data_IF_189082467903
#
_entry.id   IF_189082467903
#
_cell.length_a   1.000
_cell.length_b   1.000
_cell.length_c   1.000
_cell.angle_alpha   90.00
_cell.angle_beta   90.00
_cell.angle_gamma   90.00
#
_symmetry.space_group_name_H-M   'P 1'
#
loop_
_entity.id
_entity.type
_entity.pdbx_description
1 polymer ?
#
# COMPACT_ATOMS: atom_id res chain seq x y z
N UNK A 1 12.41 -5.65 10.76
CA UNK A 1 12.05 -4.47 10.85
C UNK A 1 10.95 -4.77 11.19
N UNK A 2 10.07 -3.97 12.07
CA UNK A 2 8.56 -3.99 13.08
C UNK A 2 7.93 -3.63 11.82
N UNK A 3 7.00 -4.33 11.23
CA UNK A 3 5.83 -4.37 10.72
C UNK A 3 5.29 -3.11 10.55
N UNK A 4 4.84 -2.58 11.47
CA UNK A 4 4.15 -1.05 12.04
C UNK A 4 5.30 -0.12 11.36
N UNK A 5 6.42 -0.21 11.59
CA UNK A 5 7.16 1.06 11.14
C UNK A 5 7.38 0.82 9.75
N UNK A 6 7.34 -0.07 8.99
CA UNK A 6 7.23 -0.19 7.37
C UNK A 6 5.89 0.05 7.19
N UNK A 7 4.71 -0.13 7.67
CA UNK A 7 3.33 0.92 7.70
C UNK A 7 3.40 2.12 7.52
N UNK A 8 3.98 2.61 8.67
CA UNK A 8 4.05 3.80 9.20
C UNK A 8 5.13 4.67 7.41
N UNK A 9 5.99 4.01 7.07
CA UNK A 9 6.56 4.97 6.13
C UNK A 9 6.13 4.29 4.63
N UNK A 10 5.38 3.34 4.11
CA UNK A 10 4.08 3.51 3.43
C UNK A 10 2.68 3.74 3.23
N UNK A 11 2.32 4.98 4.31
CA UNK A 11 1.34 5.84 4.66
C UNK A 11 2.17 6.85 4.15
N UNK A 12 3.15 7.55 4.61
CA UNK A 12 3.52 8.28 4.75
C UNK A 12 4.21 8.30 2.66
N UNK A 13 4.95 7.17 2.04
CA UNK A 13 5.15 7.43 1.02
C UNK A 13 3.88 7.85 -0.07
N UNK A 14 2.80 7.20 0.30
CA UNK A 14 1.11 7.17 -0.20
C UNK A 14 0.88 8.64 -0.05
N UNK A 15 0.87 9.43 0.81
CA UNK A 15 0.66 10.82 1.21
C UNK A 15 1.75 11.52 0.23
N UNK A 16 3.00 11.38 0.13
CA UNK A 16 4.12 12.41 -0.66
C UNK A 16 3.71 12.12 -2.50
N UNK A 17 2.87 10.81 -2.61
CA UNK A 17 2.30 10.95 -4.15
C UNK A 17 1.43 11.01 -4.39
N UNK A 18 1.14 12.00 -3.07
CA UNK A 18 -0.62 12.26 -3.43
C UNK A 18 -1.90 11.46 -3.20
N UNK A 19 -1.38 9.93 -2.91
CA UNK A 19 -2.67 8.93 -2.63
C UNK A 19 -3.25 8.88 -1.58
N UNK A 20 -4.88 9.17 -1.43
CA UNK A 20 -5.29 9.29 0.08
C UNK A 20 -5.11 7.55 0.51
N UNK A 21 -5.00 7.27 1.41
CA UNK A 21 -5.18 6.12 2.26
C UNK A 21 -6.71 6.35 2.89
N UNK A 22 -7.11 5.41 2.62
CA UNK A 22 -8.69 5.03 3.91
C UNK A 22 -8.39 3.54 4.41
N UNK A 23 -8.60 3.66 5.98
CA UNK A 23 -9.31 2.50 6.55
C UNK A 23 -10.39 2.56 6.98
N UNK A 24 -11.09 0.88 6.31
CA UNK A 24 -12.58 0.99 6.05
C UNK A 24 -12.23 -0.82 6.31
N UNK A 25 -13.82 -0.49 7.26
CA UNK A 25 -13.79 -2.47 7.49
C UNK A 25 -14.62 -2.60 6.19
N UNK A 26 -14.24 -3.75 5.59
CA UNK A 26 -14.32 -4.58 4.61
C UNK A 26 -14.72 -5.52 4.70
N UNK A 27 -15.91 -5.78 5.22
CA UNK A 27 -16.65 -6.85 5.89
C UNK A 27 -17.48 -7.17 4.26
N UNK A 28 -17.23 -7.79 3.59
CA UNK A 28 -17.67 -8.49 2.02
C UNK A 28 -16.57 -9.58 1.32
N UNK A 29 -17.58 -10.72 0.64
CA UNK A 29 -17.20 -11.43 0.30
C UNK A 29 -16.31 -11.40 -1.23
N UNK A 30 -15.95 -10.44 -1.39
CA UNK A 30 -15.27 -9.82 -2.77
C UNK A 30 -13.43 -10.61 -2.47
N UNK A 31 -13.18 -10.89 -3.67
CA UNK A 31 -11.75 -11.42 -3.69
C UNK A 31 -10.82 -10.10 -3.24
N UNK A 32 -11.13 -9.14 -2.81
CA UNK A 32 -10.31 -7.76 -1.93
C UNK A 32 -10.61 -7.85 -0.49
N UNK A 33 -10.87 -8.94 0.39
CA UNK A 33 -10.71 -8.81 1.45
C UNK A 33 -9.71 -8.05 2.55
N UNK A 34 -8.62 -7.80 1.46
CA UNK A 34 -7.70 -6.98 2.40
C UNK A 34 -7.50 -5.72 1.92
N UNK A 35 -8.22 -5.57 1.30
CA UNK A 35 -7.99 -4.29 0.73
C UNK A 35 -7.81 -4.31 -1.18
N UNK A 36 -7.26 -2.74 -1.49
CA UNK A 36 -7.01 -2.54 -2.87
C UNK A 36 -6.44 -1.05 -3.15
N UNK A 37 -6.30 -0.96 -4.41
CA UNK A 37 -5.82 0.12 -5.47
C UNK A 37 -7.14 0.82 -5.77
N UNK A 38 -7.91 1.70 -5.55
CA UNK A 38 -9.37 2.21 -5.93
C UNK A 38 -8.81 3.85 -6.87
N UNK A 39 -9.58 3.97 -8.30
CA UNK A 39 -9.50 5.24 -8.47
C UNK A 39 -10.93 5.74 -8.61
N UNK A 40 -11.06 7.23 -8.20
CA UNK A 40 -12.02 7.75 -7.83
C UNK A 40 -12.01 9.03 -8.49
N UNK A 41 -12.84 9.34 -9.83
CA UNK A 41 -12.88 10.99 -10.02
C UNK A 41 -11.27 11.02 -10.52
N UNK A 42 -10.31 9.98 -10.89
CA UNK A 42 -9.70 10.65 -11.33
C UNK A 42 -8.16 10.98 -9.94
N UNK A 43 -8.66 10.49 -8.93
CA UNK A 43 -7.50 10.70 -7.60
C UNK A 43 -7.45 8.92 -7.41
N UNK A 44 -6.12 8.89 -6.82
CA UNK A 44 -5.76 7.22 -6.62
C UNK A 44 -6.07 7.56 -5.27
N UNK A 45 -6.51 6.37 -4.63
CA UNK A 45 -7.30 6.06 -3.48
C UNK A 45 -7.19 4.75 -3.25
N UNK A 46 -6.32 4.50 -1.57
CA UNK A 46 -5.79 3.42 -1.41
C UNK A 46 -6.83 2.75 0.07
N UNK A 47 -7.76 1.67 -0.63
CA UNK A 47 -8.39 1.72 0.45
C UNK A 47 -8.14 0.08 1.32
N UNK A 48 -7.72 0.01 2.36
CA UNK A 48 -7.02 -0.73 3.39
C UNK A 48 -7.65 -1.37 4.48
N UNK A 49 -8.14 -2.88 4.57
CA UNK A 49 -8.83 -3.35 5.43
C UNK A 49 -8.70 -2.91 6.84
N UNK A 50 -9.77 -2.23 7.79
CA UNK A 50 -8.58 -1.84 9.32
C UNK A 50 -9.12 -3.03 10.15
N UNK A 51 -9.80 -4.41 9.71
CA UNK A 51 -10.11 -5.56 10.19
C UNK A 51 -8.40 -6.29 9.75
N UNK A 52 -7.82 -6.23 8.88
CA UNK A 52 -6.16 -6.96 7.90
C UNK A 52 -5.71 -6.43 9.16
N UNK A 53 -4.85 -8.00 9.34
CA UNK A 53 -3.58 -7.66 10.12
C UNK A 53 -2.30 -6.80 9.74
N UNK A 54 -1.46 -5.66 10.33
CA UNK A 54 -0.57 -5.19 10.06
C UNK A 54 0.29 -5.91 8.68
N UNK A 55 0.52 -7.18 8.82
CA UNK A 55 0.86 -7.85 7.14
C UNK A 55 0.24 -7.83 6.17
N UNK A 56 -0.89 -7.84 6.67
CA UNK A 56 -1.82 -7.67 5.03
C UNK A 56 -1.60 -6.17 4.44
N UNK A 57 -1.99 -5.37 5.45
CA UNK A 57 -1.76 -3.80 5.49
C UNK A 57 -0.99 -3.33 4.92
N UNK A 58 0.70 -3.46 5.08
CA UNK A 58 1.36 -3.76 4.53
C UNK A 58 1.42 -3.78 3.37
N UNK A 59 1.29 -5.04 3.18
CA UNK A 59 1.70 -5.96 1.92
C UNK A 59 1.10 -4.97 0.82
N UNK A 60 -0.65 -4.86 1.26
CA UNK A 60 -1.56 -4.18 0.51
C UNK A 60 -1.19 -2.71 -0.33
N UNK A 61 -0.85 -2.48 0.63
CA UNK A 61 0.17 -0.79 0.76
C UNK A 61 1.48 -0.96 -0.05
N UNK A 62 2.28 -1.59 0.21
CA UNK A 62 3.26 -1.97 -0.91
C UNK A 62 2.79 -2.39 -2.40
N UNK A 63 2.07 -3.50 -2.59
CA UNK A 63 1.65 -3.44 -3.87
C UNK A 63 1.36 -2.32 -4.26
N UNK A 64 0.16 -2.09 -4.03
CA UNK A 64 -0.67 -0.45 -4.80
C UNK A 64 0.52 0.68 -4.90
N UNK A 65 1.26 1.10 -3.69
CA UNK A 65 2.25 1.64 -3.97
C UNK A 65 3.64 1.42 -5.08
N UNK A 66 3.79 0.04 -5.57
CA UNK A 66 4.97 -0.51 -6.46
C UNK A 66 3.99 -0.11 -7.75
N UNK A 67 3.16 0.12 -8.26
CA UNK A 67 2.57 0.39 -9.28
C UNK A 67 2.49 1.68 -9.87
N UNK A 68 2.48 2.62 -8.78
CA UNK A 68 3.23 3.88 -9.06
C UNK A 68 4.20 4.18 -9.55
N UNK A 69 4.92 5.92 -10.22
CA UNK A 69 5.91 5.81 -10.18
C UNK A 69 6.52 6.66 -8.67
N UNK A 70 7.55 5.64 -8.06
CA UNK A 70 7.74 5.37 -7.19
C UNK A 70 9.83 6.28 -7.19
N UNK A 71 10.09 6.73 -8.81
CA UNK A 71 11.18 7.47 -9.37
C UNK A 71 10.96 9.18 -8.53
N UNK A 72 9.92 9.76 -8.14
CA UNK A 72 9.68 10.73 -8.27
C UNK A 72 9.26 11.34 -6.48
N UNK A 73 9.76 10.29 -5.67
CA UNK A 73 9.66 10.42 -4.33
C UNK A 73 10.72 9.97 -3.58
N UNK A 74 11.31 10.69 -2.92
CA UNK A 74 12.63 9.99 -1.76
C UNK A 74 12.17 8.55 -1.16
N UNK A 75 12.59 7.61 -1.24
CA UNK A 75 12.56 6.55 -0.36
C UNK A 75 14.09 5.95 -0.14
N UNK A 76 14.01 5.47 1.30
CA UNK A 76 15.17 4.77 1.43
C UNK A 76 15.34 3.81 0.58
N UNK A 77 16.81 3.31 0.04
CA UNK A 77 16.87 2.04 -0.89
C UNK A 77 16.61 0.80 0.31
N UNK A 78 16.31 0.56 1.44
CA UNK A 78 15.96 -0.47 1.56
C UNK A 78 14.54 -0.76 2.01
N UNK A 79 13.70 0.34 1.95
CA UNK A 79 12.34 0.35 1.70
C UNK A 79 12.10 0.24 -0.03
N UNK A 80 12.86 0.55 -0.89
CA UNK A 80 12.58 0.45 -1.89
C UNK A 80 12.69 -0.95 -2.70
N UNK A 81 13.81 -1.77 -2.11
CA UNK A 81 14.24 -3.18 -2.25
C UNK A 81 12.74 -4.23 -1.93
N UNK A 82 12.26 -4.01 -0.37
CA UNK A 82 10.99 -4.36 0.04
C UNK A 82 10.10 -3.87 -0.90
N UNK A 83 9.65 -2.83 -1.66
CA UNK A 83 8.70 -2.95 -2.42
C UNK A 83 8.91 -3.42 -3.46
N UNK A 84 10.13 -3.59 -4.36
CA UNK A 84 10.59 -4.34 -5.58
C UNK A 84 10.30 -5.60 -5.55
N UNK A 85 10.77 -6.57 -4.29
CA UNK A 85 10.72 -7.52 -3.51
C UNK A 85 9.23 -8.30 -3.74
N UNK A 86 8.04 -7.45 -2.92
CA UNK A 86 6.76 -7.74 -3.15
C UNK A 86 6.15 -7.71 -4.81
N UNK A 87 7.04 -6.58 -5.55
CA UNK A 87 6.41 -6.66 -7.09
C UNK A 87 6.36 -8.36 -7.96
N UNK A 88 7.62 -8.82 -7.70
CA UNK A 88 8.41 -9.73 -8.21
C UNK A 88 7.58 -10.73 -7.66
N UNK A 89 7.33 -11.46 -6.33
CA UNK A 89 6.89 -12.46 -5.50
C UNK A 89 5.72 -12.73 -6.66
N UNK A 90 5.07 -12.27 -7.57
CA UNK A 90 3.32 -12.30 -8.00
C UNK A 90 3.72 -12.75 -9.86
N UNK A 91 5.03 -12.88 -10.11
CA UNK A 91 5.39 -13.22 -11.25
C UNK A 91 5.32 -14.75 -11.48
#
# INVERSE_FOLDING_TARGET
MDEEVILSHLEALAHSLGIKVRYEDLAGETAFSAGGLCRIKNQQVIIVNERAPVREKTRTLAKALSRFDLNQVYIRPALRDFLEEEREAEV
#
